data_IF_222850859347
#
_entry.id   IF_222850859347
#
_cell.length_a   1.000
_cell.length_b   1.000
_cell.length_c   1.000
_cell.angle_alpha   90.00
_cell.angle_beta   90.00
_cell.angle_gamma   90.00
#
_symmetry.space_group_name_H-M   'P 1'
#
loop_
_entity.id
_entity.type
_entity.pdbx_description
1 polymer ?
#
# COMPACT_ATOMS: atom_id res chain seq x y z
N UNK A 1 -2.17 -32.91 -18.25
CA UNK A 1 -2.12 -32.88 -16.72
C UNK A 1 -0.99 -32.87 -16.18
N UNK A 2 -0.39 -32.43 -15.36
CA UNK A 2 0.44 -32.24 -14.82
C UNK A 2 0.73 -33.07 -13.92
N UNK A 3 2.10 -34.28 -13.51
CA UNK A 3 2.47 -35.25 -13.09
C UNK A 3 1.57 -34.98 -11.02
N UNK A 4 0.91 -36.18 -11.00
CA UNK A 4 0.12 -35.19 -9.54
C UNK A 4 1.23 -35.02 -8.33
N UNK A 5 2.56 -35.70 -8.12
CA UNK A 5 3.83 -35.22 -7.61
C UNK A 5 4.19 -33.51 -7.70
N UNK A 6 4.15 -33.17 -8.76
CA UNK A 6 4.55 -31.80 -9.04
C UNK A 6 3.24 -30.43 -8.26
N UNK A 7 2.03 -31.47 -8.57
CA UNK A 7 1.02 -30.37 -8.08
C UNK A 7 0.90 -30.56 -6.37
N UNK A 8 1.23 -31.53 -6.06
CA UNK A 8 1.56 -31.99 -4.54
C UNK A 8 2.52 -30.99 -4.15
N UNK A 9 3.60 -30.85 -4.68
CA UNK A 9 4.49 -29.62 -4.16
C UNK A 9 4.23 -28.46 -4.18
N UNK A 10 3.92 -28.36 -5.33
CA UNK A 10 3.28 -26.90 -5.31
C UNK A 10 2.28 -26.04 -4.26
N UNK A 11 1.39 -27.43 -4.46
CA UNK A 11 0.55 -26.81 -2.96
C UNK A 11 1.11 -27.05 -1.51
N UNK A 12 1.92 -28.20 -1.24
CA UNK A 12 2.68 -27.77 -0.05
C UNK A 12 3.82 -26.86 0.01
N UNK A 13 4.34 -25.96 -1.26
CA UNK A 13 4.97 -24.42 -1.42
C UNK A 13 4.15 -23.31 -1.21
N UNK A 14 2.52 -23.24 -1.23
CA UNK A 14 1.84 -22.18 -1.53
C UNK A 14 1.26 -21.94 0.01
N UNK A 15 0.94 -23.78 0.93
CA UNK A 15 0.84 -23.64 2.15
C UNK A 15 1.49 -22.54 3.16
N UNK A 16 2.61 -23.47 2.88
CA UNK A 16 4.21 -22.46 3.84
C UNK A 16 4.21 -21.28 3.31
N UNK A 17 3.76 -21.07 2.45
CA UNK A 17 4.46 -19.37 2.21
C UNK A 17 3.35 -18.50 3.12
N UNK A 18 1.17 -18.95 2.45
CA UNK A 18 0.89 -18.68 3.35
C UNK A 18 0.59 -18.35 5.07
N UNK A 19 1.27 -19.60 5.86
CA UNK A 19 1.17 -19.56 6.81
C UNK A 19 2.52 -18.42 7.52
N UNK A 20 3.61 -18.79 6.68
CA UNK A 20 4.93 -17.66 7.01
C UNK A 20 4.49 -16.23 7.18
N UNK A 21 3.44 -15.51 6.25
CA UNK A 21 2.92 -14.47 6.36
C UNK A 21 1.98 -14.31 7.29
N UNK A 22 1.85 -15.16 8.19
CA UNK A 22 0.97 -14.79 9.43
C UNK A 22 1.94 -14.42 10.17
N UNK A 23 3.09 -14.90 10.47
CA UNK A 23 4.30 -15.02 11.18
C UNK A 23 5.26 -13.79 10.95
N UNK A 24 5.67 -13.70 10.06
CA UNK A 24 6.58 -12.49 9.02
C UNK A 24 6.06 -11.13 9.79
N UNK A 25 6.86 -9.86 10.80
CA UNK A 25 6.65 -9.15 10.53
C UNK A 25 6.18 -8.03 9.27
N UNK A 26 5.51 -7.33 9.06
CA UNK A 26 5.11 -6.73 7.99
C UNK A 26 6.31 -5.47 7.67
N UNK A 27 6.71 -4.66 6.61
CA UNK A 27 7.69 -3.91 6.15
C UNK A 27 7.71 -2.71 6.45
N UNK A 28 8.74 -2.28 6.79
CA UNK A 28 8.44 -0.11 7.50
C UNK A 28 7.17 0.16 6.79
N UNK A 29 7.56 -0.56 5.23
CA UNK A 29 6.69 0.81 4.58
C UNK A 29 5.63 0.13 4.46
N UNK A 30 4.89 -1.20 4.60
CA UNK A 30 4.03 -1.36 4.84
C UNK A 30 3.34 -1.08 6.22
N UNK A 31 3.72 -0.80 7.25
CA UNK A 31 3.28 -0.35 8.16
C UNK A 31 3.26 1.54 8.44
N UNK A 32 4.24 2.19 7.21
CA UNK A 32 4.51 3.52 7.54
C UNK A 32 2.65 3.75 6.58
N UNK A 33 2.63 3.29 5.49
CA UNK A 33 1.31 3.21 4.63
C UNK A 33 0.39 3.16 5.15
N UNK A 34 0.00 1.84 6.24
CA UNK A 34 -1.33 1.30 7.20
C UNK A 34 -1.10 2.68 8.50
N UNK A 35 -0.05 3.20 8.65
CA UNK A 35 -0.47 4.36 9.85
C UNK A 35 -1.10 5.93 9.14
N UNK A 36 -0.28 5.91 8.22
CA UNK A 36 -1.15 6.79 7.10
C UNK A 36 -2.84 6.67 6.81
N UNK A 37 -2.84 5.60 6.60
CA UNK A 37 -4.40 5.20 6.21
C UNK A 37 -5.23 5.23 7.59
N UNK A 38 -4.47 5.05 8.26
CA UNK A 38 -5.45 4.78 9.85
C UNK A 38 -5.91 6.31 10.17
N UNK A 39 -4.32 7.54 10.28
CA UNK A 39 -4.42 8.38 10.70
C UNK A 39 -5.76 9.45 9.64
N UNK A 40 -5.70 8.93 8.58
CA UNK A 40 -6.94 9.53 7.47
C UNK A 40 -8.38 9.78 7.89
N UNK A 41 -8.65 7.99 8.48
CA UNK A 41 -9.68 7.55 8.87
C UNK A 41 -9.73 7.56 9.98
N UNK A 42 -9.27 8.45 11.14
CA UNK A 42 -9.47 8.78 12.52
C UNK A 42 -9.63 7.34 12.89
N UNK A 43 -8.76 6.08 12.52
CA UNK A 43 -8.49 4.84 13.30
C UNK A 43 -7.61 4.56 13.41
N UNK A 44 -7.19 3.17 14.26
CA UNK A 44 -6.15 3.03 14.52
C UNK A 44 -5.73 1.51 14.39
N UNK A 45 -4.16 1.44 14.60
CA UNK A 45 -3.65 0.42 13.91
C UNK A 45 -4.77 -0.83 14.39
N UNK A 46 -5.22 -2.16 13.75
CA UNK A 46 -5.58 -3.33 14.27
C UNK A 46 -4.67 -4.26 15.35
N UNK A 47 -4.99 -4.24 16.25
CA UNK A 47 -3.65 -5.23 17.53
C UNK A 47 -3.21 -6.32 16.52
N UNK A 48 -1.93 -6.30 16.58
CA UNK A 48 -0.87 -7.33 15.85
C UNK A 48 -1.29 -6.85 14.17
N UNK A 49 -1.16 -5.79 13.97
CA UNK A 49 -0.40 -5.53 12.65
C UNK A 49 0.75 -5.20 12.38
N UNK A 50 1.55 -5.06 13.78
CA UNK A 50 3.14 -4.47 13.72
C UNK A 50 3.59 -6.19 13.62
N UNK A 51 3.17 -7.22 13.87
CA UNK A 51 3.44 -8.42 13.85
C UNK A 51 3.49 -9.75 13.04
N UNK A 52 2.06 -9.37 11.79
CA UNK A 52 1.51 -9.75 10.97
C UNK A 52 1.86 -9.42 9.32
N UNK A 53 2.45 -9.85 8.71
CA UNK A 53 2.06 -8.89 7.46
C UNK A 53 0.79 -9.29 6.68
N UNK A 54 0.21 -10.52 7.14
CA UNK A 54 -1.16 -9.95 6.34
C UNK A 54 -2.10 -9.66 7.50
N UNK A 55 -2.09 -9.40 8.41
CA UNK A 55 -2.84 -8.60 8.93
C UNK A 55 -2.81 -6.92 8.89
N UNK A 56 -1.65 -6.72 8.60
CA UNK A 56 -1.44 -5.52 7.92
C UNK A 56 -1.68 -4.88 6.37
N UNK A 57 -1.35 -6.08 5.73
CA UNK A 57 -1.93 -5.88 4.34
C UNK A 57 -3.65 -6.17 4.11
N UNK A 58 -4.18 -6.68 5.04
CA UNK A 58 -5.76 -6.84 5.05
C UNK A 58 -6.36 -5.26 5.21
N UNK A 59 -5.60 -4.96 6.27
CA UNK A 59 -6.26 -3.68 6.50
C UNK A 59 -5.61 -2.47 5.68
N UNK A 60 -4.32 -2.65 5.43
CA UNK A 60 -4.38 -1.55 4.21
C UNK A 60 -5.32 -1.58 2.88
N UNK A 61 -5.65 -2.72 2.54
CA UNK A 61 -6.53 -2.71 1.35
C UNK A 61 -7.93 -2.26 1.76
N UNK A 62 -8.22 -2.57 3.10
CA UNK A 62 -10.07 -2.54 3.49
C UNK A 62 -9.78 -0.98 3.55
N UNK A 63 -8.57 -0.27 4.46
CA UNK A 63 -8.30 1.49 4.34
C UNK A 63 -8.22 1.80 2.75
N UNK A 64 -7.83 1.83 2.16
CA UNK A 64 -7.86 1.96 1.16
C UNK A 64 -9.43 1.91 0.00
N UNK A 65 -9.82 1.23 -0.01
CA UNK A 65 -10.94 1.30 -0.37
C UNK A 65 -11.52 2.10 0.36
N UNK A 66 -11.64 2.21 1.75
CA UNK A 66 -12.31 3.77 2.51
C UNK A 66 -12.06 5.01 1.70
N UNK A 67 -10.95 5.27 2.12
CA UNK A 67 -10.66 6.83 1.86
C UNK A 67 -10.84 7.21 0.48
N UNK A 68 -11.15 6.28 -0.56
CA UNK A 68 -11.25 6.92 -1.44
C UNK A 68 -10.13 7.17 -2.85
N UNK A 69 -9.66 8.81 -2.24
CA UNK A 69 -8.58 9.24 -2.81
C UNK A 69 -7.51 9.57 -1.20
N UNK A 70 -6.35 9.22 -1.74
CA UNK A 70 -5.76 9.27 -0.41
C UNK A 70 -4.93 10.83 -1.30
N UNK A 71 -4.63 11.30 -0.06
CA UNK A 71 -3.51 12.87 -0.91
C UNK A 71 -1.91 12.38 -1.15
N UNK A 72 -1.67 13.16 -1.96
CA UNK A 72 -0.06 12.70 -2.71
C UNK A 72 0.79 13.01 -1.26
N UNK A 73 1.77 11.93 -1.29
CA UNK A 73 3.15 11.89 -0.61
C UNK A 73 3.95 13.30 -0.83
N UNK A 74 4.81 13.57 -0.12
CA UNK A 74 5.33 15.41 -0.16
C UNK A 74 6.17 14.80 -1.60
N UNK A 75 6.49 13.61 -1.73
CA UNK A 75 7.76 13.11 -2.47
C UNK A 75 7.24 13.49 -3.93
N UNK A 76 5.74 12.71 -3.86
CA UNK A 76 4.86 13.25 -5.27
C UNK A 76 5.06 14.51 -5.34
N UNK A 77 4.39 15.13 -4.17
CA UNK A 77 4.35 16.60 -4.52
C UNK A 77 5.41 17.36 -4.85
N UNK A 78 6.17 17.13 -4.40
CA UNK A 78 7.51 18.28 -4.44
C UNK A 78 8.52 17.56 -6.24
N UNK A 79 8.15 16.81 -6.80
CA UNK A 79 8.32 16.13 -7.78
C UNK A 79 7.31 16.70 -8.88
N UNK A 80 6.45 16.66 -8.64
CA UNK A 80 5.43 17.18 -9.42
C UNK A 80 5.58 19.03 -10.03
N UNK A 81 5.55 19.27 -8.52
CA UNK A 81 6.16 20.42 -8.57
C UNK A 81 7.70 20.94 -9.29
N UNK A 82 8.52 20.29 -8.94
CA UNK A 82 9.48 20.05 -9.72
C UNK A 82 9.26 20.16 -11.29
N UNK A 83 8.27 19.12 -11.85
CA UNK A 83 8.32 19.28 -13.05
C UNK A 83 7.13 20.25 -13.94
N UNK A 84 6.39 20.83 -12.92
CA UNK A 84 5.46 21.85 -13.08
C UNK A 84 6.39 23.42 -13.44
N UNK A 85 7.22 23.60 -12.69
CA UNK A 85 8.49 24.84 -12.24
C UNK A 85 9.16 24.72 -14.05
N UNK A 86 9.84 23.29 -14.06
CA UNK A 86 10.66 23.11 -15.13
C UNK A 86 9.86 23.44 -16.87
N UNK A 87 8.49 22.81 -16.71
CA UNK A 87 7.99 23.38 -17.85
C UNK A 87 7.17 24.75 -18.00
N UNK A 88 7.30 25.81 -16.93
CA UNK A 88 6.79 26.75 -16.74
C UNK A 88 5.46 26.65 -16.70
N UNK A 89 4.43 25.62 -16.12
CA UNK A 89 3.17 25.59 -15.65
C UNK A 89 2.73 25.58 -14.29
N UNK A 90 1.52 25.46 -13.82
CA UNK A 90 0.97 25.40 -12.66
C UNK A 90 0.62 23.75 -12.47
N UNK A 91 0.88 23.79 -11.35
CA UNK A 91 0.48 22.04 -11.01
C UNK A 91 -0.98 22.35 -10.69
N UNK A 92 -1.52 21.59 -11.32
CA UNK A 92 -3.04 21.27 -11.17
C UNK A 92 -3.49 21.22 -9.55
N UNK A 93 -4.93 21.47 -9.01
CA UNK A 93 -5.54 21.45 -7.77
C UNK A 93 -6.03 20.22 -7.48
N UNK A 94 -6.02 19.17 -8.41
CA UNK A 94 -6.60 17.95 -8.26
C UNK A 94 -5.32 17.16 -7.96
N UNK A 95 -4.21 17.51 -8.65
CA UNK A 95 -2.45 17.09 -8.07
C UNK A 95 -2.11 17.29 -6.73
N UNK A 96 -2.50 18.16 -6.26
CA UNK A 96 -2.29 18.72 -4.39
C UNK A 96 -3.34 17.88 -3.49
N UNK A 97 -4.26 17.11 -4.41
CA UNK A 97 -5.46 16.41 -3.52
C UNK A 97 -5.58 15.39 -3.81
N UNK A 98 -4.87 14.92 -4.80
CA UNK A 98 -5.04 13.24 -5.16
C UNK A 98 -3.54 12.53 -5.55
N UNK A 99 -3.00 11.40 -4.61
CA UNK A 99 -1.97 10.92 -5.00
C UNK A 99 -2.36 10.35 -6.74
N UNK A 100 -3.34 9.69 -7.14
CA UNK A 100 -3.63 9.66 -8.69
C UNK A 100 -3.73 10.50 -9.31
N UNK A 101 -3.92 11.43 -9.53
CA UNK A 101 -3.58 13.24 -10.22
C UNK A 101 -2.66 13.59 -10.16
N UNK A 102 -2.02 13.61 -8.63
CA UNK A 102 -0.44 13.74 -8.64
C UNK A 102 0.37 12.84 -9.66
N UNK A 103 0.14 11.64 -9.83
CA UNK A 103 1.09 10.45 -10.08
C UNK A 103 0.98 10.79 -11.64
N UNK A 104 -0.22 11.37 -12.30
CA UNK A 104 -0.67 11.48 -14.04
C UNK A 104 -0.01 12.95 -14.31
N UNK A 105 0.13 13.49 -13.63
CA UNK A 105 0.61 15.04 -13.75
C UNK A 105 2.40 14.63 -14.22
#
# INVERSE_FOLDING_TARGET
ALPRRAEKISRDYSEFIDKSKLLVPPTEKQLGLAMRLAEQLGSALPKGAEKSLKACSEFIDKAKAQVGQLPPSGKQLNFARRLAAEAGIALPADAEKSSEACSRF
#
